data_IF_142885791502
#
_entry.id   IF_142885791502
#
_cell.length_a   1.000
_cell.length_b   1.000
_cell.length_c   1.000
_cell.angle_alpha   90.00
_cell.angle_beta   90.00
_cell.angle_gamma   90.00
#
_symmetry.space_group_name_H-M   'P 1'
#
loop_
_entity.id
_entity.type
_entity.pdbx_description
1 polymer ?
#
# COMPACT_ATOMS: atom_id res chain seq x y z
N UNK A 1 6.91 2.93 -24.58
CA UNK A 1 6.77 2.95 -23.37
C UNK A 1 6.23 1.64 -21.94
N UNK A 2 7.01 0.91 -21.51
CA UNK A 2 6.51 -0.12 -20.84
C UNK A 2 6.49 0.20 -19.15
N UNK A 3 5.10 0.82 -18.49
CA UNK A 3 5.24 1.14 -17.15
C UNK A 3 4.85 -0.24 -16.91
N UNK A 4 5.82 -0.35 -15.39
CA UNK A 4 4.86 -1.80 -14.88
C UNK A 4 3.92 -1.30 -13.06
N UNK A 5 4.43 -0.12 -13.28
CA UNK A 5 3.39 0.84 -11.95
C UNK A 5 2.18 1.22 -12.16
N UNK A 6 1.46 0.83 -10.88
CA UNK A 6 0.09 1.89 -11.24
C UNK A 6 0.32 3.10 -10.73
N UNK A 7 -0.62 3.85 -11.62
CA UNK A 7 -0.20 5.69 -12.00
C UNK A 7 -1.52 5.90 -10.94
N UNK A 8 -1.53 7.13 -10.26
CA UNK A 8 -2.36 8.10 -10.21
C UNK A 8 -2.09 9.45 -10.48
N UNK A 9 -2.49 10.60 -10.86
CA UNK A 9 -2.24 11.71 -10.93
C UNK A 9 -3.07 12.71 -10.13
N UNK A 10 -2.52 13.40 -9.28
CA UNK A 10 -2.71 14.58 -7.80
C UNK A 10 -2.89 16.15 -8.99
N UNK A 11 -3.81 16.83 -8.90
CA UNK A 11 -4.18 17.81 -9.27
C UNK A 11 -4.51 19.05 -8.83
N UNK A 12 -4.04 19.78 -8.31
CA UNK A 12 -4.13 20.82 -7.18
C UNK A 12 -4.62 20.39 -6.16
N UNK A 13 -4.02 19.39 -5.77
CA UNK A 13 -4.17 18.46 -4.30
C UNK A 13 -5.31 17.33 -4.47
N UNK A 14 -6.29 17.16 -5.83
CA UNK A 14 -7.10 16.26 -6.07
C UNK A 14 -6.64 15.03 -6.82
N UNK A 15 -7.49 14.04 -6.24
CA UNK A 15 -7.11 13.20 -7.46
C UNK A 15 -7.81 12.82 -8.90
N UNK A 16 -7.71 12.88 -10.03
CA UNK A 16 -8.23 13.48 -11.06
C UNK A 16 -7.92 12.35 -12.40
N UNK A 17 -7.04 11.59 -12.18
CA UNK A 17 -7.08 10.21 -12.95
C UNK A 17 -6.19 9.08 -12.02
N UNK A 18 -6.71 7.93 -12.12
CA UNK A 18 -5.89 6.75 -11.83
C UNK A 18 -6.18 5.52 -12.63
N UNK A 19 -5.26 4.68 -12.66
CA UNK A 19 -4.73 3.34 -13.43
C UNK A 19 -4.23 2.89 -12.36
N UNK A 20 -4.98 1.86 -10.90
CA UNK A 20 -4.26 1.02 -10.36
C UNK A 20 -5.11 -0.33 -10.57
N UNK A 21 -4.28 -1.02 -10.97
CA UNK A 21 -4.52 -2.52 -11.84
C UNK A 21 -4.56 -3.32 -10.51
N UNK A 22 -3.33 -3.08 -9.86
CA UNK A 22 -2.67 -3.92 -8.62
C UNK A 22 -3.25 -3.44 -7.26
N UNK A 23 -4.24 -2.93 -6.84
CA UNK A 23 -5.14 -2.21 -5.80
C UNK A 23 -4.40 -3.14 -4.73
N UNK A 24 -4.42 -2.61 -3.25
CA UNK A 24 -4.33 -3.57 -2.13
C UNK A 24 -5.61 -3.58 -1.07
N UNK A 25 -6.76 -4.26 -1.78
CA UNK A 25 -8.16 -4.73 -0.88
C UNK A 25 -9.28 -3.10 -0.85
N UNK A 26 -8.80 -2.26 -1.49
CA UNK A 26 -9.59 -1.10 -2.24
C UNK A 26 -10.03 -1.18 -3.93
N UNK A 27 -11.04 -0.36 -3.74
CA UNK A 27 -11.71 0.23 -5.13
C UNK A 27 -11.00 1.34 -5.60
N UNK A 28 -10.09 1.45 -6.99
CA UNK A 28 -9.60 2.91 -7.33
C UNK A 28 -10.16 3.94 -7.92
N UNK A 29 -11.75 3.29 -8.28
CA UNK A 29 -12.63 4.38 -9.33
C UNK A 29 -12.71 5.12 -8.25
N UNK A 30 -13.76 4.70 -6.75
CA UNK A 30 -14.28 5.58 -5.85
C UNK A 30 -13.72 6.38 -4.91
N UNK A 31 -11.92 6.45 -5.85
CA UNK A 31 -11.32 7.79 -5.27
C UNK A 31 -11.31 8.82 -6.11
N UNK A 32 -11.80 8.89 -7.11
CA UNK A 32 -11.40 10.42 -8.07
C UNK A 32 -12.27 11.62 -7.31
N UNK A 33 -11.87 12.31 -7.37
CA UNK A 33 -12.25 14.10 -6.97
C UNK A 33 -12.13 13.65 -5.57
N UNK A 34 -11.25 12.84 -5.16
CA UNK A 34 -10.96 12.97 -3.29
C UNK A 34 -9.59 13.95 -3.42
N UNK A 35 -9.81 14.46 -2.51
CA UNK A 35 -8.27 14.77 -1.44
C UNK A 35 -7.61 13.77 -1.14
N UNK A 36 -6.25 13.47 -0.80
CA UNK A 36 -5.19 13.14 0.02
C UNK A 36 -5.87 12.73 1.41
N UNK A 37 -6.17 13.57 1.56
CA UNK A 37 -7.38 12.84 3.25
C UNK A 37 -8.22 11.83 3.18
N UNK A 38 -9.12 12.94 2.25
CA UNK A 38 -10.17 11.50 2.09
C UNK A 38 -10.04 10.27 1.70
N UNK A 39 -8.75 9.79 0.84
CA UNK A 39 -8.03 8.75 0.34
C UNK A 39 -7.72 8.00 1.73
N UNK A 40 -6.85 8.44 2.43
CA UNK A 40 -6.11 8.05 3.44
C UNK A 40 -7.05 7.95 4.76
N UNK A 41 -8.61 8.87 4.40
CA UNK A 41 -9.48 8.22 5.79
C UNK A 41 -9.44 7.40 6.30
N UNK A 42 -9.33 5.89 5.81
CA UNK A 42 -9.72 4.58 6.20
C UNK A 42 -8.44 3.63 6.85
N UNK A 43 -7.39 4.52 7.01
CA UNK A 43 -6.09 4.15 7.27
C UNK A 43 -6.20 3.94 8.97
N UNK A 44 -6.15 2.73 9.14
CA UNK A 44 -5.99 2.79 10.83
C UNK A 44 -4.61 3.26 11.57
N UNK A 45 -4.95 3.75 12.83
CA UNK A 45 -4.13 4.61 13.40
C UNK A 45 -3.52 5.84 12.37
N UNK A 46 -4.28 6.35 11.33
CA UNK A 46 -3.82 7.43 10.26
C UNK A 46 -3.91 8.60 10.71
N UNK A 47 -4.54 9.18 11.58
CA UNK A 47 -5.19 10.45 11.96
C UNK A 47 -3.48 11.13 11.86
N UNK A 48 -2.43 11.38 12.25
CA UNK A 48 -1.16 12.24 12.08
C UNK A 48 -1.06 12.37 10.49
N UNK A 49 -1.31 11.06 9.49
CA UNK A 49 -1.62 10.92 8.53
C UNK A 49 -2.50 11.87 7.39
N UNK A 50 -3.65 11.59 8.10
CA UNK A 50 -4.67 12.10 7.43
C UNK A 50 -4.59 13.92 7.81
N UNK A 51 -4.03 14.07 8.94
CA UNK A 51 -3.89 15.98 9.14
C UNK A 51 -2.74 16.63 8.53
N UNK A 52 -1.67 15.77 8.07
CA UNK A 52 -0.70 16.06 6.86
C UNK A 52 -0.80 15.89 5.99
N UNK A 53 -2.23 15.28 5.35
CA UNK A 53 -2.27 15.02 3.97
C UNK A 53 -2.25 16.26 2.88
N UNK A 54 -2.71 17.49 3.31
CA UNK A 54 -2.77 18.78 2.60
C UNK A 54 -1.27 19.24 2.66
N UNK A 55 -0.48 19.38 3.28
CA UNK A 55 0.89 19.45 3.53
C UNK A 55 1.62 18.42 2.56
N UNK A 56 1.31 17.04 2.29
CA UNK A 56 1.97 16.25 1.86
C UNK A 56 1.95 16.10 0.08
N UNK A 57 0.44 16.60 -0.38
CA UNK A 57 -0.04 16.69 -1.25
C UNK A 57 0.41 17.87 -2.17
N UNK A 58 0.68 18.98 -1.14
CA UNK A 58 1.66 20.56 -2.30
C UNK A 58 2.96 19.78 -2.32
N UNK A 59 3.75 19.05 -1.11
CA UNK A 59 5.30 18.52 -1.43
C UNK A 59 5.34 17.95 -2.67
N UNK A 60 4.50 16.97 -2.89
CA UNK A 60 4.62 15.76 -3.83
C UNK A 60 4.43 16.90 -5.14
N UNK A 61 3.85 17.74 -5.22
CA UNK A 61 3.45 18.84 -6.62
C UNK A 61 4.41 19.59 -6.40
N UNK A 62 5.85 19.64 -5.81
CA UNK A 62 6.37 21.21 -5.98
C UNK A 62 7.94 20.43 -6.88
N UNK A 63 7.81 20.96 -7.75
CA UNK A 63 9.00 20.61 -8.03
C UNK A 63 10.70 20.74 -7.34
N UNK A 64 10.62 22.13 -6.85
CA UNK A 64 11.85 22.10 -6.34
C UNK A 64 11.95 20.84 -4.82
N UNK A 65 10.90 20.76 -4.86
CA UNK A 65 11.38 19.15 -3.55
C UNK A 65 11.47 18.01 -4.14
N UNK A 66 11.28 18.05 -5.41
CA UNK A 66 11.40 16.70 -6.24
C UNK A 66 10.42 15.54 -5.90
N UNK A 67 10.94 14.17 -6.31
CA UNK A 67 10.35 12.94 -6.38
C UNK A 67 11.09 12.29 -5.13
N UNK A 68 10.33 11.59 -4.13
CA UNK A 68 10.52 11.01 -2.93
C UNK A 68 9.70 9.28 -3.24
N UNK A 69 10.14 8.74 -2.60
CA UNK A 69 10.09 7.30 -2.73
C UNK A 69 10.23 6.86 -1.32
N UNK A 70 9.10 5.55 -0.86
CA UNK A 70 9.13 4.74 0.40
C UNK A 70 8.39 3.88 0.19
N UNK A 71 8.37 3.03 0.83
CA UNK A 71 8.02 1.13 0.68
C UNK A 71 7.03 0.91 1.76
N UNK A 72 6.17 0.08 1.39
CA UNK A 72 4.93 0.01 2.17
C UNK A 72 4.90 -1.37 2.27
N UNK A 73 4.50 -2.84 2.88
CA UNK A 73 4.11 -3.81 3.02
C UNK A 73 3.38 -4.71 3.68
N UNK A 74 2.85 -5.82 3.14
CA UNK A 74 1.64 -6.63 3.67
C UNK A 74 1.84 -7.88 3.49
N UNK A 75 1.75 -8.80 4.25
CA UNK A 75 1.50 -10.17 4.36
C UNK A 75 0.15 -10.50 3.84
N UNK A 76 -0.30 -11.73 2.50
CA UNK A 76 -1.47 -11.67 2.25
C UNK A 76 -1.65 -13.49 2.14
N UNK A 77 -2.60 -14.05 1.53
CA UNK A 77 -2.81 -15.10 1.60
C UNK A 77 -2.81 -15.50 -0.14
N UNK A 78 -2.23 -14.44 -1.10
CA UNK A 78 -2.46 -14.39 -2.73
C UNK A 78 -1.14 -14.24 -3.31
N UNK A 79 -0.84 -15.01 -4.31
CA UNK A 79 0.20 -14.58 -5.32
C UNK A 79 -0.13 -13.74 -6.18
N UNK A 80 -1.39 -12.87 -6.27
CA UNK A 80 -2.12 -12.13 -7.60
C UNK A 80 -1.18 -11.11 -6.89
N UNK A 81 -1.21 -10.14 -8.22
CA UNK A 81 -0.88 -8.56 -7.59
C UNK A 81 -2.24 -7.61 -7.44
N UNK A 82 -2.82 -7.94 -8.19
CA UNK A 82 -4.30 -7.41 -8.22
C UNK A 82 -5.08 -7.87 -6.87
N UNK A 83 -5.40 -7.17 -5.88
CA UNK A 83 -6.40 -7.69 -4.89
C UNK A 83 -7.21 -6.49 -4.67
N UNK A 84 -8.02 -6.39 -5.68
CA UNK A 84 -9.24 -5.29 -5.73
C UNK A 84 -10.18 -6.40 -4.98
N UNK A 85 -11.54 -5.84 -4.43
CA UNK A 85 -12.20 -6.56 -3.59
C UNK A 85 -13.36 -8.05 -4.11
N UNK A 86 -13.34 -7.34 -5.57
CA UNK A 86 -14.29 -8.31 -6.37
C UNK A 86 -13.33 -9.36 -6.81
N UNK A 87 -11.82 -9.40 -6.99
CA UNK A 87 -11.05 -10.55 -7.48
C UNK A 87 -10.03 -11.00 -6.00
N UNK A 88 -10.33 -10.74 -4.63
CA UNK A 88 -9.58 -10.69 -3.73
C UNK A 88 -9.95 -12.26 -3.53
N UNK A 89 -8.51 -13.25 -2.93
CA UNK A 89 -8.66 -14.65 -2.76
C UNK A 89 -9.62 -14.66 -1.39
N UNK A 90 -10.25 -15.93 -1.52
CA UNK A 90 -11.85 -16.43 -0.11
C UNK A 90 -10.55 -17.24 0.41
N UNK A 91 -9.62 -17.87 0.23
CA UNK A 91 -8.98 -19.02 0.90
C UNK A 91 -7.95 -18.88 2.01
N UNK A 92 -8.12 -19.74 3.33
CA UNK A 92 -7.90 -19.02 4.50
C UNK A 92 -6.61 -19.59 4.32
N UNK A 93 -5.37 -19.15 4.89
CA UNK A 93 -4.10 -19.89 4.33
C UNK A 93 -4.21 -20.65 5.71
N UNK A 94 -3.45 -21.69 6.06
CA UNK A 94 -3.46 -23.13 6.87
C UNK A 94 -1.94 -23.08 7.55
N UNK A 95 -1.27 -22.35 6.29
CA UNK A 95 0.50 -22.94 6.64
C UNK A 95 1.32 -21.41 6.27
N UNK A 96 2.41 -21.44 6.24
CA UNK A 96 3.01 -20.02 5.81
C UNK A 96 3.90 -20.48 4.26
N UNK A 97 3.24 -21.45 4.11
CA UNK A 97 3.64 -21.72 2.70
C UNK A 97 2.38 -20.64 1.70
N UNK A 98 1.23 -20.77 2.35
CA UNK A 98 -0.03 -20.28 1.38
C UNK A 98 0.36 -18.62 1.54
N UNK A 99 1.37 -18.10 2.20
CA UNK A 99 1.43 -16.86 2.12
C UNK A 99 2.35 -16.54 1.67
N UNK A 100 2.32 -15.05 0.96
CA UNK A 100 3.25 -14.20 0.39
C UNK A 100 3.49 -12.89 0.66
N UNK A 101 4.83 -12.22 0.66
CA UNK A 101 4.86 -10.92 1.01
C UNK A 101 4.96 -9.96 -0.20
N UNK A 102 4.13 -8.96 0.03
CA UNK A 102 4.11 -8.03 -1.08
C UNK A 102 4.42 -6.29 -0.61
N UNK A 103 5.21 -6.09 -1.89
CA UNK A 103 5.88 -4.67 -1.59
C UNK A 103 5.26 -3.74 -2.11
N UNK A 104 5.20 -2.90 -2.01
CA UNK A 104 4.82 -1.43 -2.25
C UNK A 104 6.14 -0.29 -2.77
N UNK A 105 6.99 -0.11 -3.83
CA UNK A 105 7.42 0.81 -4.12
C UNK A 105 6.48 1.88 -4.38
N UNK A 106 6.82 2.87 -3.73
CA UNK A 106 5.49 4.58 -3.62
C UNK A 106 6.49 5.53 -4.27
N UNK A 107 6.38 5.88 -5.62
CA UNK A 107 7.38 7.22 -5.43
C UNK A 107 6.17 7.99 -6.00
N UNK A 108 6.66 9.61 -5.55
CA UNK A 108 5.75 10.69 -5.88
C UNK A 108 6.46 11.20 -6.78
N UNK A 109 6.02 11.86 -8.03
CA UNK A 109 7.00 12.53 -8.84
C UNK A 109 5.85 14.14 -9.25
N UNK A 110 6.49 15.38 -8.86
CA UNK A 110 6.19 17.13 -9.27
C UNK A 110 6.08 16.74 -11.20
N UNK A 111 4.95 16.72 -11.50
CA UNK A 111 5.22 16.87 -12.98
C UNK A 111 4.38 19.01 -13.29
N UNK A 112 5.67 18.85 -14.30
CA UNK A 112 5.08 20.51 -14.81
C UNK A 112 4.01 20.60 -15.73
N UNK A 113 2.96 21.25 -15.18
CA UNK A 113 1.53 21.71 -16.38
C UNK A 113 1.14 23.25 -16.19
N UNK A 114 0.58 23.32 -17.55
CA UNK A 114 0.25 24.82 -17.70
C UNK A 114 -1.00 25.52 -17.21
N UNK A 115 -1.85 23.87 -16.47
CA UNK A 115 -3.18 24.11 -15.00
C UNK A 115 -3.00 24.27 -13.82
N UNK A 116 -1.58 24.07 -13.13
CA UNK A 116 -1.61 24.66 -12.01
C UNK A 116 -0.63 22.92 -11.27
N UNK A 117 -0.95 23.19 -9.91
CA UNK A 117 0.09 22.29 -9.77
C UNK A 117 -0.04 20.49 -9.70
N UNK A 118 0.50 20.19 -9.91
CA UNK A 118 0.32 18.46 -9.97
C UNK A 118 1.69 17.38 -10.10
N UNK A 119 1.04 15.98 -9.77
CA UNK A 119 1.95 15.26 -9.10
C UNK A 119 1.41 13.29 -9.33
N UNK A 120 2.74 12.80 -10.33
CA UNK A 120 2.35 11.45 -10.49
C UNK A 120 2.61 10.94 -8.92
N UNK A 121 1.92 9.61 -8.53
CA UNK A 121 2.23 8.81 -7.61
C UNK A 121 2.20 7.33 -8.51
N UNK A 122 3.16 7.29 -8.36
CA UNK A 122 3.54 5.72 -9.06
C UNK A 122 3.89 4.50 -7.74
N UNK A 123 3.05 3.32 -7.96
CA UNK A 123 3.13 2.19 -7.23
C UNK A 123 3.98 0.91 -8.09
N UNK A 124 5.17 0.81 -8.07
CA UNK A 124 5.35 -0.89 -8.32
C UNK A 124 5.09 -1.69 -7.34
N UNK A 125 4.30 -2.89 -7.76
CA UNK A 125 3.80 -4.08 -6.96
C UNK A 125 4.72 -5.45 -7.51
N UNK A 126 5.16 -5.49 -6.24
CA UNK A 126 5.72 -7.20 -5.81
C UNK A 126 5.05 -8.17 -5.35
N UNK A 127 5.31 -8.82 -5.37
CA UNK A 127 4.82 -10.12 -4.70
C UNK A 127 5.82 -11.66 -5.14
N UNK A 128 6.05 -11.82 -3.99
CA UNK A 128 6.39 -13.20 -3.47
C UNK A 128 6.41 -14.27 -2.34
N UNK A 129 6.15 -15.74 -2.76
CA UNK A 129 6.39 -16.80 -1.39
C UNK A 129 7.24 -15.87 -0.22
N UNK A 130 6.32 -16.14 1.13
CA UNK A 130 6.92 -15.78 2.62
C UNK A 130 8.05 -16.30 2.85
N UNK A 131 7.94 -17.42 2.34
CA UNK A 131 9.03 -18.83 2.47
C UNK A 131 10.08 -17.75 2.13
N UNK A 132 10.43 -17.10 1.41
CA UNK A 132 11.60 -16.47 0.57
C UNK A 132 12.50 -16.20 2.02
N UNK A 133 11.57 -15.11 2.69
CA UNK A 133 12.59 -15.00 4.08
C UNK A 133 12.11 -15.24 4.98
N UNK A 134 10.99 -16.24 5.36
CA UNK A 134 10.81 -16.91 6.01
C UNK A 134 11.91 -18.42 6.80
N UNK A 135 12.67 -18.43 5.81
CA UNK A 135 13.82 -19.35 5.53
C UNK A 135 15.04 -18.66 6.15
N UNK A 136 15.17 -17.35 6.47
CA UNK A 136 16.39 -16.67 7.28
C UNK A 136 15.40 -16.56 8.74
N UNK A 137 16.21 -16.84 9.95
CA UNK A 137 15.54 -16.41 11.22
C UNK A 137 15.49 -15.11 11.35
N UNK A 138 16.20 -14.54 11.10
CA UNK A 138 16.33 -12.78 11.86
C UNK A 138 15.28 -12.56 10.78
N UNK A 139 15.01 -12.72 9.62
CA UNK A 139 14.21 -11.91 9.05
C UNK A 139 12.76 -12.63 9.49
N UNK A 140 12.02 -13.50 9.62
CA UNK A 140 11.12 -14.02 10.25
C UNK A 140 10.94 -13.50 12.07
N UNK A 141 12.15 -13.31 12.27
CA UNK A 141 12.01 -12.69 13.59
C UNK A 141 11.12 -11.25 13.52
N UNK A 142 12.30 -10.57 12.87
CA UNK A 142 11.52 -9.31 12.24
C UNK A 142 10.71 -8.78 11.93
N UNK A 143 10.09 -9.65 10.60
CA UNK A 143 8.54 -9.99 10.33
C UNK A 143 7.40 -9.84 11.39
N UNK A 144 7.69 -11.07 12.52
CA UNK A 144 6.73 -11.69 13.82
C UNK A 144 7.25 -10.34 14.40
N UNK A 145 7.78 -9.80 15.24
CA UNK A 145 7.89 -8.41 15.51
C UNK A 145 7.09 -7.41 15.31
N UNK A 146 7.09 -7.48 13.73
CA UNK A 146 6.37 -6.17 13.65
C UNK A 146 4.86 -6.48 13.34
N UNK A 147 4.60 -7.58 12.90
CA UNK A 147 2.85 -7.71 12.78
C UNK A 147 2.57 -7.93 14.15
N UNK A 148 3.94 -8.51 15.54
CA UNK A 148 3.05 -8.60 16.85
C UNK A 148 2.75 -6.84 17.62
N UNK A 149 3.61 -5.90 16.97
CA UNK A 149 3.22 -4.30 17.56
C UNK A 149 2.15 -3.59 16.80
N UNK A 150 1.66 -4.52 15.72
CA UNK A 150 0.22 -3.69 14.73
C UNK A 150 -0.89 -3.69 15.77
N UNK A 151 -1.38 -2.49 16.05
CA UNK A 151 -2.74 -2.50 16.95
C UNK A 151 -4.15 -3.27 16.08
N UNK A 152 -4.91 -4.12 17.09
CA UNK A 152 -6.16 -4.18 16.37
C UNK A 152 -6.75 -3.45 15.12
N UNK A 153 -6.79 -2.25 15.00
CA UNK A 153 -7.48 -1.48 14.19
C UNK A 153 -6.49 -1.85 13.16
N UNK A 154 -5.12 -2.14 13.02
CA UNK A 154 -4.02 -2.02 12.11
C UNK A 154 -4.29 -3.71 11.38
N UNK A 155 -4.62 -4.25 12.22
CA UNK A 155 -4.50 -5.92 11.57
C UNK A 155 -6.10 -6.04 11.12
N UNK A 156 -6.96 -5.23 11.69
CA UNK A 156 -7.86 -5.73 10.71
C UNK A 156 -8.15 -4.69 9.53
N UNK A 157 -7.38 -3.55 9.30
CA UNK A 157 -7.31 -2.73 7.97
C UNK A 157 -6.58 -3.65 7.09
N UNK A 158 -5.49 -4.13 7.62
CA UNK A 158 -4.68 -4.79 6.68
C UNK A 158 -4.87 -6.43 6.67
N UNK A 159 -6.08 -6.98 7.14
CA UNK A 159 -6.84 -8.15 6.96
C UNK A 159 -5.35 -9.43 7.62
N UNK A 160 -4.82 -8.48 8.44
CA UNK A 160 -3.53 -9.71 9.28
C UNK A 160 -4.06 -10.92 10.23
N UNK A 161 -5.29 -10.62 11.28
CA UNK A 161 -5.94 -11.29 12.12
C UNK A 161 -5.14 -13.10 11.84
N UNK A 162 -6.23 -13.80 11.22
CA UNK A 162 -5.61 -15.01 10.78
C UNK A 162 -4.27 -14.78 10.43
N UNK A 163 -3.86 -14.26 9.74
CA UNK A 163 -2.35 -14.23 9.72
C UNK A 163 -1.55 -14.31 11.28
N UNK A 164 -1.63 -13.06 11.93
CA UNK A 164 -1.06 -13.13 12.88
C UNK A 164 -1.09 -14.28 13.90
N UNK A 165 -2.44 -14.47 13.86
CA UNK A 165 -2.24 -16.15 14.90
C UNK A 165 -1.55 -17.24 13.88
N UNK A 166 -1.73 -17.69 12.62
CA UNK A 166 -1.06 -18.66 12.44
C UNK A 166 0.31 -18.08 12.15
N UNK A 167 1.14 -17.07 12.06
CA UNK A 167 2.29 -16.44 11.85
C UNK A 167 3.30 -17.18 13.45
N UNK A 168 2.29 -16.66 14.57
CA UNK A 168 2.75 -16.13 16.38
C UNK A 168 2.43 -17.60 17.22
N UNK A 169 1.24 -18.57 15.80
CA UNK A 169 0.41 -19.79 17.06
C UNK A 169 1.04 -21.06 17.07
N UNK A 170 2.62 -21.24 16.33
CA UNK A 170 3.20 -22.11 16.17
C UNK A 170 4.14 -22.25 16.95
N UNK A 171 4.06 -22.59 18.50
CA UNK A 171 4.92 -22.78 19.22
C UNK A 171 4.79 -24.65 19.27
#
# INVERSE_FOLDING_TARGET
LCLNEDVALLENDVLTAICFCFPSSWVPAKRLGMALAQIHYPVADGERLVQASPKIAHVMSDPQQGSFRRYVWTISNSAELSQHPLRKSKAIPKRVEDLYYRLETQTTMPINTSLGRASLFLVKVEVCPLMTFWQNPEQRIQICASIQSMSEAVLEYKNLRSIKALLLGND
#
